data_IF_722416056942
#
_entry.id   IF_722416056942
#
_cell.length_a   1.000
_cell.length_b   1.000
_cell.length_c   1.000
_cell.angle_alpha   90.00
_cell.angle_beta   90.00
_cell.angle_gamma   90.00
#
_symmetry.space_group_name_H-M   'P 1'
#
loop_
_entity.id
_entity.type
_entity.pdbx_description
1 polymer ?
#
# COMPACT_ATOMS: atom_id res chain seq x y z
N UNK A 1 -8.27 7.36 11.08
CA UNK A 1 -8.51 6.84 9.94
C UNK A 1 -9.29 6.08 9.89
N UNK A 2 -10.56 5.98 8.97
CA UNK A 2 -11.94 4.91 8.99
C UNK A 2 -11.15 3.59 7.96
N UNK A 3 -11.72 2.41 8.37
CA UNK A 3 -11.41 1.24 7.75
C UNK A 3 -11.45 1.90 5.88
N UNK A 4 -9.64 1.44 5.80
CA UNK A 4 -9.64 1.43 3.95
C UNK A 4 -9.75 0.01 3.56
N UNK A 5 -10.11 -0.76 2.80
CA UNK A 5 -10.03 -1.90 1.89
C UNK A 5 -9.82 -2.12 0.66
N UNK A 6 -9.11 -3.65 0.39
CA UNK A 6 -8.41 -3.89 -0.92
C UNK A 6 -9.39 -5.20 -1.25
N UNK A 7 -9.20 -5.64 -2.93
CA UNK A 7 -9.80 -6.31 -3.17
C UNK A 7 -8.68 -6.70 -4.74
N UNK A 8 -8.03 -7.89 -4.42
CA UNK A 8 -7.24 -8.45 -5.39
C UNK A 8 -8.23 -9.97 -6.10
N UNK A 9 -7.99 -9.49 -7.47
CA UNK A 9 -8.66 -10.68 -7.83
C UNK A 9 -7.43 -11.30 -9.37
N UNK A 10 -7.07 -12.64 -9.02
CA UNK A 10 -6.78 -13.34 -10.38
C UNK A 10 -7.49 -13.20 -11.89
N UNK A 11 -6.79 -12.21 -13.03
CA UNK A 11 -7.06 -12.54 -14.19
C UNK A 11 -6.48 -13.32 -14.93
N UNK A 12 -7.72 -14.24 -15.90
CA UNK A 12 -7.04 -14.96 -17.01
C UNK A 12 -5.82 -14.14 -17.97
N UNK A 13 -4.73 -14.71 -18.08
CA UNK A 13 -3.19 -13.88 -18.24
C UNK A 13 -2.23 -13.56 -17.61
N UNK A 14 -2.21 -14.81 -16.35
CA UNK A 14 -0.93 -14.33 -15.28
C UNK A 14 -0.68 -13.23 -14.57
N UNK A 15 -2.00 -12.21 -14.64
CA UNK A 15 -2.13 -11.15 -13.81
C UNK A 15 -2.91 -10.90 -12.64
N UNK A 16 -3.44 -9.58 -12.01
CA UNK A 16 -4.03 -9.77 -10.99
C UNK A 16 -4.54 -8.30 -10.98
N UNK A 17 -6.31 -8.00 -11.07
CA UNK A 17 -6.75 -6.69 -10.93
C UNK A 17 -6.63 -6.42 -9.10
N UNK A 18 -5.87 -5.18 -8.83
CA UNK A 18 -6.14 -4.62 -7.76
C UNK A 18 -7.16 -3.66 -7.63
N UNK A 19 -8.16 -3.99 -6.64
CA UNK A 19 -9.15 -2.48 -5.95
C UNK A 19 -8.47 -2.41 -4.46
N UNK A 20 -7.97 -0.92 -4.90
CA UNK A 20 -8.21 -0.28 -3.42
C UNK A 20 -8.78 0.85 -2.99
N UNK A 21 -9.37 0.90 -1.68
CA UNK A 21 -10.89 1.94 -1.20
C UNK A 21 -9.64 2.60 0.01
N UNK A 22 -9.56 3.50 -0.21
CA UNK A 22 -9.19 4.29 0.81
C UNK A 22 -9.62 5.34 1.17
N UNK A 23 -10.07 4.88 2.63
CA UNK A 23 -10.87 6.04 3.43
C UNK A 23 -10.35 7.15 3.94
N UNK A 24 -10.73 8.69 3.73
CA UNK A 24 -10.04 10.06 4.06
C UNK A 24 -10.91 10.54 5.09
N UNK A 25 -10.67 10.61 6.04
CA UNK A 25 -11.35 11.86 6.89
C UNK A 25 -10.92 12.94 6.98
N UNK A 26 -11.64 14.13 5.94
CA UNK A 26 -10.78 15.46 6.12
C UNK A 26 -11.29 16.13 7.17
N UNK A 27 -11.08 15.91 8.47
CA UNK A 27 -11.54 17.23 9.70
C UNK A 27 -11.47 18.34 8.99
N UNK A 28 -12.03 19.48 9.12
CA UNK A 28 -12.41 20.83 8.78
C UNK A 28 -11.50 21.19 9.50
N UNK A 29 -10.90 21.31 10.73
CA UNK A 29 -9.80 21.11 11.54
C UNK A 29 -8.53 21.67 11.13
N UNK A 30 -8.20 20.23 10.37
CA UNK A 30 -7.31 19.67 10.49
C UNK A 30 -6.44 20.29 8.96
N UNK A 31 -7.06 20.95 7.95
CA UNK A 31 -6.79 21.37 6.81
C UNK A 31 -6.92 22.74 6.50
N UNK A 32 -6.08 23.74 6.46
CA UNK A 32 -6.00 25.21 6.16
C UNK A 32 -7.32 25.21 4.98
N UNK A 33 -8.20 26.08 5.29
CA UNK A 33 -8.93 26.62 4.41
C UNK A 33 -8.62 26.71 2.47
N UNK A 34 -7.18 27.08 3.03
CA UNK A 34 -6.69 27.67 1.81
C UNK A 34 -5.60 26.44 1.27
N UNK A 35 -5.64 25.35 1.37
CA UNK A 35 -5.72 24.15 0.99
C UNK A 35 -7.22 23.31 0.89
N UNK A 36 -7.92 23.08 1.08
CA UNK A 36 -8.90 22.59 1.32
C UNK A 36 -9.58 22.06 -0.35
N UNK A 37 -9.17 23.04 -1.44
CA UNK A 37 -9.60 22.86 -2.49
C UNK A 37 -8.34 21.46 -3.41
N UNK A 38 -7.17 21.61 -2.63
CA UNK A 38 -6.17 20.59 -3.62
C UNK A 38 -6.43 19.27 -2.81
N UNK A 39 -7.12 19.54 -1.30
CA UNK A 39 -7.28 17.68 -0.93
C UNK A 39 -8.80 17.32 -1.02
N UNK A 40 -9.61 18.25 -1.54
CA UNK A 40 -11.19 17.84 -2.09
C UNK A 40 -10.91 17.52 -3.59
N UNK A 41 -9.64 17.34 -4.35
CA UNK A 41 -9.51 16.92 -5.56
C UNK A 41 -8.78 15.44 -5.40
N UNK A 42 -9.76 14.77 -5.63
CA UNK A 42 -9.60 13.01 -5.56
C UNK A 42 -8.02 12.61 -6.45
N UNK A 43 -7.83 13.70 -7.66
CA UNK A 43 -6.56 13.21 -8.28
C UNK A 43 -5.27 13.05 -6.98
N UNK A 44 -5.07 14.27 -6.46
CA UNK A 44 -3.50 14.34 -5.79
C UNK A 44 -3.96 13.54 -4.50
N UNK A 45 -4.97 13.51 -3.79
CA UNK A 45 -5.02 12.28 -2.68
C UNK A 45 -4.68 10.91 -3.46
N UNK A 46 -5.38 10.55 -4.36
CA UNK A 46 -5.40 9.43 -5.44
C UNK A 46 -3.67 9.20 -5.43
N UNK A 47 -3.29 10.13 -5.91
CA UNK A 47 -1.85 10.24 -6.33
C UNK A 47 -0.80 10.09 -5.32
N UNK A 48 -0.65 10.54 -3.97
CA UNK A 48 0.16 10.64 -2.52
C UNK A 48 -0.19 9.03 -2.42
N UNK A 49 -1.14 8.76 -2.06
CA UNK A 49 -1.46 7.07 -1.41
C UNK A 49 -1.82 5.81 -2.30
N UNK A 50 -3.01 6.06 -2.89
CA UNK A 50 -3.07 4.56 -4.21
C UNK A 50 -2.39 4.80 -5.24
N UNK A 51 -1.98 5.51 -5.81
CA UNK A 51 -0.61 5.48 -7.48
C UNK A 51 0.56 4.90 -6.51
N UNK A 52 1.25 5.28 -5.15
CA UNK A 52 1.88 5.33 -4.50
C UNK A 52 2.17 3.58 -4.04
N UNK A 53 1.20 3.35 -3.03
CA UNK A 53 0.50 2.03 -2.62
C UNK A 53 1.02 1.10 -4.21
N UNK A 54 0.25 1.12 -5.20
CA UNK A 54 0.12 0.48 -6.59
C UNK A 54 1.49 -0.08 -7.04
N UNK A 55 2.62 1.07 -7.06
CA UNK A 55 3.74 1.68 -7.34
C UNK A 55 4.69 0.74 -6.80
N UNK A 56 4.47 0.57 -5.31
CA UNK A 56 5.49 -0.02 -4.47
C UNK A 56 5.36 -1.45 -5.06
N UNK A 57 3.47 -2.05 -4.89
CA UNK A 57 3.22 -3.49 -5.26
C UNK A 57 4.00 -3.93 -6.59
N UNK A 58 3.84 -3.13 -7.60
CA UNK A 58 4.38 -3.34 -8.65
C UNK A 58 6.02 -3.63 -8.82
N UNK A 59 6.49 -2.92 -7.68
CA UNK A 59 8.19 -3.15 -7.37
C UNK A 59 8.28 -4.70 -6.78
N UNK A 60 7.49 -4.95 -5.74
CA UNK A 60 7.47 -6.36 -5.13
C UNK A 60 7.10 -7.38 -6.31
N UNK A 61 5.97 -7.32 -7.01
CA UNK A 61 5.86 -8.17 -7.86
C UNK A 61 7.17 -8.71 -9.02
N UNK A 62 7.47 -7.75 -9.52
CA UNK A 62 8.87 -7.79 -10.33
C UNK A 62 10.05 -7.77 -9.54
N UNK A 63 10.04 -7.96 -8.53
CA UNK A 63 11.04 -8.84 -7.64
C UNK A 63 11.15 -10.07 -7.04
N UNK A 64 10.11 -10.58 -6.91
CA UNK A 64 10.00 -11.83 -6.84
C UNK A 64 10.01 -12.38 -8.02
N UNK A 65 9.41 -12.24 -9.25
CA UNK A 65 9.39 -13.24 -10.71
C UNK A 65 10.53 -13.06 -11.28
N UNK A 66 11.72 -12.45 -10.46
CA UNK A 66 13.52 -12.35 -10.76
C UNK A 66 13.81 -11.53 -11.91
N UNK A 67 12.72 -11.03 -12.11
CA UNK A 67 12.99 -10.05 -13.62
C UNK A 67 13.67 -8.53 -13.10
N UNK A 68 14.96 -8.31 -12.66
CA UNK A 68 15.07 -7.40 -12.14
C UNK A 68 16.83 -6.80 -12.59
N UNK A 69 16.85 -6.21 -14.28
CA UNK A 69 17.94 -5.01 -14.18
C UNK A 69 17.88 -3.61 -13.47
N UNK A 70 18.89 -3.65 -12.64
CA UNK A 70 18.85 -2.73 -11.98
C UNK A 70 19.16 -1.37 -12.26
N UNK A 71 18.43 -0.35 -12.39
CA UNK A 71 18.81 0.97 -12.78
C UNK A 71 17.76 1.89 -11.62
N UNK A 72 18.43 2.15 -10.61
CA UNK A 72 18.19 2.98 -9.47
C UNK A 72 18.17 2.96 -7.27
N UNK A 73 18.89 2.13 -7.07
CA UNK A 73 18.97 2.73 -6.06
C UNK A 73 17.94 2.25 -4.69
N UNK A 74 17.03 1.23 -4.78
CA UNK A 74 16.12 1.13 -3.92
C UNK A 74 16.19 0.36 -3.09
N UNK A 75 16.11 -0.35 -1.73
CA UNK A 75 16.59 -1.56 -1.28
C UNK A 75 16.38 -2.80 -1.57
N UNK A 76 18.07 -3.33 -1.13
CA UNK A 76 18.09 -4.79 -1.41
C UNK A 76 16.72 -5.72 -1.12
N UNK A 77 16.54 -6.53 -1.53
CA UNK A 77 14.96 -7.48 -1.96
C UNK A 77 15.35 -8.09 -0.21
N UNK A 78 17.07 -8.68 -0.30
CA UNK A 78 16.68 -9.26 1.27
C UNK A 78 16.10 -8.52 2.31
N UNK A 79 16.60 -7.05 2.73
CA UNK A 79 15.51 -6.52 3.41
C UNK A 79 14.60 -6.41 3.40
N UNK A 80 14.13 -6.61 2.62
CA UNK A 80 12.43 -6.49 2.12
C UNK A 80 11.92 -7.68 3.02
N UNK A 81 12.58 -8.71 2.57
CA UNK A 81 12.07 -10.70 2.52
C UNK A 81 12.53 -10.66 4.23
N UNK A 82 13.13 -9.55 4.69
CA UNK A 82 13.56 -9.84 6.55
C UNK A 82 12.49 -9.04 7.09
N UNK A 83 12.04 -7.60 6.70
CA UNK A 83 10.90 -7.26 6.93
C UNK A 83 9.35 -7.93 7.20
N UNK A 84 9.32 -8.31 6.35
CA UNK A 84 8.58 -9.05 5.97
C UNK A 84 8.08 -10.33 6.65
N UNK A 85 8.66 -11.06 6.98
CA UNK A 85 9.08 -12.05 8.20
C UNK A 85 8.93 -11.40 9.77
N UNK A 86 9.55 -10.44 9.74
CA UNK A 86 9.07 -9.63 11.31
C UNK A 86 7.74 -9.68 11.31
N UNK A 87 7.10 -8.76 10.28
CA UNK A 87 6.06 -7.84 10.41
C UNK A 87 4.69 -9.38 10.67
N UNK A 88 4.67 -10.29 9.70
CA UNK A 88 4.21 -11.74 9.80
C UNK A 88 4.79 -12.27 11.31
N UNK A 89 5.98 -12.68 12.01
CA UNK A 89 5.85 -13.24 13.04
C UNK A 89 4.91 -11.88 14.51
N UNK A 90 5.27 -10.96 13.97
CA UNK A 90 4.58 -9.76 14.90
C UNK A 90 2.59 -10.27 14.98
N UNK A 91 2.93 -10.13 13.72
CA UNK A 91 1.45 -10.57 13.44
C UNK A 91 0.23 -11.62 13.66
N UNK A 92 0.92 -12.62 13.46
CA UNK A 92 0.68 -14.05 14.30
C UNK A 92 1.08 -14.08 16.21
N UNK A 93 1.73 -13.47 16.16
CA UNK A 93 1.59 -13.43 17.74
C UNK A 93 0.79 -12.44 18.37
N UNK A 94 0.39 -10.79 17.48
CA UNK A 94 -0.71 -10.27 17.88
C UNK A 94 -2.22 -10.84 17.75
N UNK A 95 -2.32 -11.57 16.55
CA UNK A 95 -3.95 -11.98 16.47
C UNK A 95 -3.68 -13.59 17.26
N UNK A 96 -2.56 -14.03 17.66
CA UNK A 96 -2.84 -15.34 18.79
C UNK A 96 -3.49 -14.94 20.29
N UNK A 97 -3.27 -14.24 20.80
CA UNK A 97 -4.17 -13.23 21.58
C UNK A 97 -5.38 -13.43 21.71
N UNK A 98 -5.84 -14.86 22.44
CA UNK A 98 -7.90 -14.85 23.12
C UNK A 98 -8.14 -13.41 23.19
N UNK A 99 -9.31 -13.18 22.85
CA UNK A 99 -10.18 -11.56 23.27
C UNK A 99 -10.58 -11.95 24.18
N UNK A 100 -10.16 -12.21 26.08
CA UNK A 100 -11.15 -12.00 27.18
C UNK A 100 -11.16 -11.19 27.55
#
# INVERSE_FOLDING_TARGET
MLPSGFLIRPCEGGGSIIHIVDHVDLDVWSVPEVLRPLYESSKILAQKLTIAALQHIRQIAQESSGEIQYGGGRQPAVLRTFSQRLCRGFNDAVNGFVDD
#
